data_IF_724722246017
#
_entry.id   IF_724722246017
#
_cell.length_a   1.000
_cell.length_b   1.000
_cell.length_c   1.000
_cell.angle_alpha   90.00
_cell.angle_beta   90.00
_cell.angle_gamma   90.00
#
_symmetry.space_group_name_H-M   'P 1'
#
loop_
_entity.id
_entity.type
_entity.pdbx_description
1 polymer ?
#
# COMPACT_ATOMS: atom_id res chain seq x y z
N UNK A 1 20.97 19.75 -10.64
CA UNK A 1 21.14 18.27 -10.65
C UNK A 1 19.65 17.69 -9.71
N UNK A 2 18.63 18.11 -9.99
CA UNK A 2 17.10 17.61 -9.69
C UNK A 2 16.20 17.23 -9.90
N UNK A 3 16.55 16.08 -10.15
CA UNK A 3 14.95 16.02 -11.14
C UNK A 3 15.36 14.25 -10.56
N UNK A 4 14.74 13.76 -9.62
CA UNK A 4 14.31 13.04 -9.44
C UNK A 4 12.86 11.93 -10.38
N UNK A 5 13.06 12.08 -11.38
CA UNK A 5 11.42 11.31 -12.29
C UNK A 5 12.40 9.55 -12.01
N UNK A 6 11.15 9.54 -10.57
CA UNK A 6 11.17 8.14 -10.71
C UNK A 6 9.90 7.58 -10.70
N UNK A 7 9.81 6.93 -11.91
CA UNK A 7 8.71 6.12 -12.44
C UNK A 7 8.52 5.12 -11.29
N UNK A 8 7.26 5.74 -9.82
CA UNK A 8 7.28 4.61 -8.94
C UNK A 8 6.13 3.91 -9.70
N UNK A 9 6.41 2.48 -9.94
CA UNK A 9 5.77 1.38 -10.87
C UNK A 9 5.07 0.82 -9.34
N UNK A 10 3.70 1.28 -9.33
CA UNK A 10 2.38 1.04 -8.48
C UNK A 10 2.61 -0.61 -8.53
N UNK A 11 2.69 -1.31 -7.52
CA UNK A 11 2.98 -2.61 -7.42
C UNK A 11 1.48 -3.87 -6.76
N UNK A 12 1.52 -2.69 -5.90
CA UNK A 12 0.16 -3.71 -4.94
C UNK A 12 -0.57 -2.63 -4.52
N UNK A 13 -1.56 -3.51 -4.35
CA UNK A 13 -3.36 -2.40 -4.07
C UNK A 13 -3.40 -2.95 -2.37
N UNK A 14 -3.42 -1.96 -1.54
CA UNK A 14 -3.83 -1.76 -0.35
C UNK A 14 -4.67 -1.10 0.25
N UNK A 15 -5.53 -2.03 1.39
CA UNK A 15 -7.09 -2.08 1.66
C UNK A 15 -6.58 -0.94 2.88
N UNK A 16 -6.56 0.19 2.51
CA UNK A 16 -6.75 1.17 3.97
C UNK A 16 -7.34 0.67 5.75
N UNK A 17 -8.83 0.12 5.04
CA UNK A 17 -9.10 -0.81 6.39
C UNK A 17 -9.06 -1.98 5.84
N UNK A 18 -8.43 -3.08 6.89
CA UNK A 18 -8.32 -4.19 6.36
C UNK A 18 -9.96 -4.69 6.21
N UNK A 19 -9.80 -6.20 5.36
CA UNK A 19 -11.45 -6.84 4.93
C UNK A 19 -12.03 -7.33 6.20
N UNK A 20 -11.03 -7.74 7.09
CA UNK A 20 -10.97 -8.61 8.18
C UNK A 20 -11.42 -7.93 8.92
N UNK A 21 -11.33 -6.38 9.49
CA UNK A 21 -12.46 -5.57 10.40
C UNK A 21 -13.44 -4.79 10.25
N UNK A 22 -13.97 -5.31 8.52
CA UNK A 22 -15.05 -4.94 7.90
C UNK A 22 -14.71 -3.78 6.87
N UNK A 23 -13.38 -3.91 5.71
CA UNK A 23 -13.45 -2.94 4.84
C UNK A 23 -14.13 -3.64 3.91
N UNK A 24 -14.21 -2.70 2.65
CA UNK A 24 -14.20 -3.08 1.41
C UNK A 24 -13.63 -3.06 0.18
N UNK A 25 -13.86 -3.77 -0.99
CA UNK A 25 -12.97 -3.34 -2.33
C UNK A 25 -13.10 -1.80 -2.73
N UNK A 26 -14.14 -1.09 -2.12
CA UNK A 26 -14.50 0.28 -3.15
C UNK A 26 -13.24 1.07 -3.21
N UNK A 27 -13.08 1.81 -4.07
CA UNK A 27 -11.95 2.09 -4.43
C UNK A 27 -11.46 3.60 -3.57
N UNK A 28 -12.13 3.90 -2.33
CA UNK A 28 -12.19 4.69 -1.91
C UNK A 28 -11.77 4.14 -0.40
N UNK A 29 -11.40 2.58 -0.52
CA UNK A 29 -10.74 1.92 0.50
C UNK A 29 -9.30 0.81 -0.23
N UNK A 30 -8.74 1.43 -1.37
CA UNK A 30 -7.51 1.26 -2.00
C UNK A 30 -7.22 2.06 -2.32
N UNK A 31 -5.52 1.83 -1.99
CA UNK A 31 -4.45 2.70 -2.16
C UNK A 31 -3.65 1.92 -3.09
N UNK A 32 -3.65 2.29 -4.47
CA UNK A 32 -2.11 2.19 -5.12
C UNK A 32 -0.83 2.41 -4.57
N UNK A 33 0.07 1.06 -3.45
CA UNK A 33 1.36 1.86 -3.52
C UNK A 33 2.37 1.09 -4.25
N UNK A 34 3.64 1.94 -4.03
CA UNK A 34 5.11 1.44 -4.34
C UNK A 34 5.31 0.43 -3.65
N UNK A 35 6.14 -0.73 -4.00
CA UNK A 35 6.77 -1.82 -3.38
C UNK A 35 7.24 -1.68 -1.79
N UNK A 36 8.13 -0.06 -2.45
CA UNK A 36 8.90 0.34 -0.76
C UNK A 36 8.14 0.29 0.39
N UNK A 37 6.76 1.57 -0.35
CA UNK A 37 6.02 2.00 0.45
C UNK A 37 5.03 1.17 1.40
N UNK A 38 4.47 -0.34 0.15
CA UNK A 38 3.82 -1.31 1.06
C UNK A 38 4.90 -1.74 1.93
N UNK A 39 5.82 -2.60 1.43
CA UNK A 39 6.55 -3.04 2.37
C UNK A 39 7.21 -2.03 3.82
N UNK A 40 6.88 -1.02 3.69
CA UNK A 40 7.30 0.00 5.06
C UNK A 40 6.04 -0.19 5.90
N UNK A 41 4.99 0.19 5.53
CA UNK A 41 3.37 0.11 6.00
C UNK A 41 3.20 -1.46 6.68
N UNK A 42 3.57 -2.26 5.81
CA UNK A 42 3.44 -3.84 6.39
C UNK A 42 4.82 -4.14 7.49
N UNK A 43 5.45 -3.70 7.41
CA UNK A 43 6.93 -3.50 8.27
C UNK A 43 5.79 -2.74 9.68
N UNK A 44 5.59 -1.87 9.84
CA UNK A 44 5.40 -0.56 10.56
C UNK A 44 3.89 -1.20 11.34
N UNK A 45 2.81 -1.55 10.52
CA UNK A 45 2.02 -1.97 11.28
C UNK A 45 1.68 -3.92 11.74
N UNK A 46 2.76 -4.34 11.96
CA UNK A 46 3.17 -5.79 12.41
C UNK A 46 2.45 -6.74 12.09
N UNK A 47 2.16 -6.77 10.42
CA UNK A 47 1.49 -7.87 9.86
C UNK A 47 2.43 -8.49 9.50
N UNK A 48 2.79 -9.07 10.06
CA UNK A 48 3.86 -9.93 9.43
C UNK A 48 2.93 -11.37 8.56
N UNK A 49 2.75 -11.36 7.76
CA UNK A 49 2.20 -12.43 6.63
C UNK A 49 0.45 -13.05 6.78
N UNK A 50 -0.65 -12.39 6.27
CA UNK A 50 -1.88 -13.53 6.58
C UNK A 50 -1.89 -13.36 4.74
#
# INVERSE_FOLDING_TARGET
MTERSLSVFITKVHHIKPLAQGGTNDDNNLRALCTSCHSEITAREGGRWG
#
